data_IF_394670474502
#
_entry.id   IF_394670474502
#
_cell.length_a   1.000
_cell.length_b   1.000
_cell.length_c   1.000
_cell.angle_alpha   90.00
_cell.angle_beta   90.00
_cell.angle_gamma   90.00
#
_symmetry.space_group_name_H-M   'P 1'
#
loop_
_entity.id
_entity.type
_entity.pdbx_description
1 polymer ?
#
# COMPACT_ATOMS: atom_id res chain seq x y z
N UNK A 1 23.99 -18.56 -18.24
CA UNK A 1 23.06 -17.84 -17.62
C UNK A 1 22.74 -16.36 -18.24
N UNK A 2 22.54 -15.88 -19.42
CA UNK A 2 23.17 -14.60 -19.74
C UNK A 2 21.59 -14.18 -19.61
N UNK A 3 20.62 -14.59 -19.40
CA UNK A 3 19.14 -13.68 -19.48
C UNK A 3 18.77 -13.45 -18.32
N UNK A 4 19.38 -13.50 -17.00
CA UNK A 4 19.33 -12.93 -15.97
C UNK A 4 19.39 -10.95 -15.90
N UNK A 5 21.04 -10.97 -16.11
CA UNK A 5 21.36 -9.72 -16.59
C UNK A 5 20.34 -8.75 -17.30
N UNK A 6 19.52 -9.28 -18.78
CA UNK A 6 19.30 -8.81 -19.32
C UNK A 6 17.23 -8.51 -19.29
N UNK A 7 17.21 -9.18 -18.30
CA UNK A 7 15.91 -8.86 -17.32
C UNK A 7 15.77 -8.17 -16.37
N UNK A 8 16.86 -8.14 -15.83
CA UNK A 8 17.03 -6.60 -14.38
C UNK A 8 17.40 -5.73 -14.97
N UNK A 9 18.07 -5.68 -16.33
CA UNK A 9 17.74 -3.93 -16.96
C UNK A 9 16.87 -3.68 -17.58
N UNK A 10 15.95 -4.62 -18.29
CA UNK A 10 14.51 -4.60 -18.78
C UNK A 10 13.49 -4.25 -17.67
N UNK A 11 13.39 -4.84 -16.55
CA UNK A 11 12.55 -4.76 -15.49
C UNK A 11 12.85 -3.23 -14.71
N UNK A 12 13.98 -2.69 -15.18
CA UNK A 12 14.74 -1.51 -14.32
C UNK A 12 14.39 0.02 -15.46
N UNK A 13 14.74 -0.35 -16.84
CA UNK A 13 13.88 0.17 -17.84
C UNK A 13 12.40 0.30 -17.70
N UNK A 14 11.51 -0.78 -17.17
CA UNK A 14 10.11 -0.66 -17.15
C UNK A 14 10.07 0.35 -16.29
N UNK A 15 10.31 -0.07 -15.22
CA UNK A 15 10.17 1.26 -13.52
C UNK A 15 10.46 2.63 -14.23
N UNK A 16 11.38 2.78 -14.59
CA UNK A 16 12.11 4.21 -15.09
C UNK A 16 11.18 4.63 -15.91
N UNK A 17 10.88 4.17 -17.51
CA UNK A 17 9.39 4.07 -18.43
C UNK A 17 8.11 4.79 -17.32
N UNK A 18 7.98 3.87 -16.39
CA UNK A 18 6.62 4.10 -15.79
C UNK A 18 6.79 5.37 -14.96
N UNK A 19 8.06 5.42 -14.09
CA UNK A 19 8.03 6.44 -13.42
C UNK A 19 8.16 7.60 -14.59
N UNK A 20 9.15 7.74 -15.43
CA UNK A 20 9.22 8.80 -16.42
C UNK A 20 7.62 9.42 -16.87
N UNK A 21 6.88 8.13 -17.37
CA UNK A 21 5.23 8.47 -17.71
C UNK A 21 4.40 8.97 -16.77
N UNK A 22 4.65 8.80 -15.77
CA UNK A 22 3.81 9.21 -14.44
C UNK A 22 4.16 10.58 -14.00
N UNK A 23 5.37 11.69 -14.86
CA UNK A 23 5.96 12.56 -14.54
C UNK A 23 5.87 13.25 -15.39
N UNK A 24 5.58 12.56 -16.95
CA UNK A 24 5.75 13.64 -18.26
C UNK A 24 4.00 14.01 -18.63
N UNK A 25 3.31 12.71 -18.14
CA UNK A 25 1.43 12.78 -18.15
C UNK A 25 0.92 13.66 -16.95
N UNK A 26 1.66 14.35 -16.46
CA UNK A 26 1.32 14.50 -14.78
C UNK A 26 0.44 13.80 -14.04
N UNK A 27 0.62 12.72 -13.80
CA UNK A 27 -0.33 12.06 -13.18
C UNK A 27 -0.53 11.93 -12.00
N UNK A 28 0.64 12.70 -11.08
CA UNK A 28 0.71 13.20 -9.96
C UNK A 28 -0.55 14.33 -9.49
N UNK A 29 -0.92 15.17 -10.80
CA UNK A 29 -2.11 15.94 -10.86
C UNK A 29 -2.93 15.49 -10.47
N UNK A 30 -3.85 14.49 -10.90
CA UNK A 30 -5.14 13.15 -11.12
C UNK A 30 -4.93 13.07 -9.63
N UNK A 31 -3.93 12.98 -8.69
CA UNK A 31 -3.84 12.51 -7.41
C UNK A 31 -4.30 13.78 -5.93
N UNK A 32 -4.59 14.69 -6.58
CA UNK A 32 -4.30 16.22 -5.87
C UNK A 32 -5.94 16.20 -5.53
N UNK A 33 -6.57 16.54 -4.29
CA UNK A 33 -7.46 17.47 -3.75
C UNK A 33 -8.19 18.36 -4.78
N UNK A 34 -6.93 18.84 -4.81
CA UNK A 34 -7.98 19.85 -6.27
C UNK A 34 -8.21 19.40 -7.37
N UNK A 35 -7.72 18.42 -8.08
CA UNK A 35 -8.38 17.64 -9.53
C UNK A 35 -9.57 16.91 -9.11
N UNK A 36 -9.46 16.30 -7.80
CA UNK A 36 -11.18 15.58 -7.52
C UNK A 36 -12.15 16.81 -7.03
N UNK A 37 -11.95 17.67 -6.76
CA UNK A 37 -12.96 18.81 -6.13
C UNK A 37 -13.39 19.31 -8.06
N UNK A 38 -12.26 19.41 -8.81
CA UNK A 38 -12.76 19.89 -9.96
C UNK A 38 -13.61 19.20 -11.06
N UNK A 39 -13.33 17.71 -10.99
CA UNK A 39 -13.55 16.40 -11.90
C UNK A 39 -14.84 15.72 -11.10
N UNK A 40 -15.28 15.98 -9.50
CA UNK A 40 -16.05 15.15 -8.94
C UNK A 40 -17.23 14.86 -9.49
N UNK A 41 -18.35 15.79 -9.95
CA UNK A 41 -19.31 15.59 -10.70
C UNK A 41 -19.31 14.47 -11.78
N UNK A 42 -18.09 14.59 -12.69
CA UNK A 42 -18.10 13.54 -13.86
C UNK A 42 -17.37 11.95 -13.54
N UNK A 43 -16.31 12.40 -12.43
CA UNK A 43 -16.20 11.31 -12.07
C UNK A 43 -17.14 10.39 -11.01
N UNK A 44 -18.14 10.88 -10.12
CA UNK A 44 -19.09 10.05 -9.96
C UNK A 44 -20.40 9.18 -10.60
N UNK A 45 -20.63 10.56 -12.22
CA UNK A 45 -21.26 10.01 -12.88
C UNK A 45 -20.70 8.81 -13.78
N UNK A 46 -19.22 8.90 -14.42
CA UNK A 46 -18.82 7.93 -15.01
C UNK A 46 -18.74 6.61 -14.38
N UNK A 47 -19.01 7.01 -12.64
CA UNK A 47 -18.15 5.14 -11.91
C UNK A 47 -19.72 4.83 -11.57
N UNK A 48 -21.13 5.72 -11.31
CA UNK A 48 -22.24 5.20 -11.16
C UNK A 48 -22.46 4.61 -12.71
N UNK A 49 -22.10 5.03 -14.01
CA UNK A 49 -22.94 4.58 -14.93
C UNK A 49 -21.85 3.07 -15.44
N UNK A 50 -20.64 3.37 -15.20
CA UNK A 50 -19.63 2.17 -15.18
C UNK A 50 -18.93 1.28 -14.13
N UNK A 51 -19.73 1.07 -13.07
CA UNK A 51 -19.15 0.70 -11.85
C UNK A 51 -18.33 -0.53 -11.87
N UNK A 52 -18.60 -1.68 -12.58
CA UNK A 52 -17.25 -2.65 -12.44
C UNK A 52 -16.27 -2.43 -13.50
N UNK A 53 -16.80 -1.80 -14.48
CA UNK A 53 -15.31 -1.47 -15.23
C UNK A 53 -14.48 -0.55 -14.95
N UNK A 54 -14.84 0.27 -13.83
CA UNK A 54 -14.25 1.52 -13.39
C UNK A 54 -13.46 0.79 -12.14
N UNK A 55 -14.14 0.30 -11.29
CA UNK A 55 -13.35 -0.95 -10.36
C UNK A 55 -12.03 -1.97 -10.80
N UNK A 56 -12.65 -2.73 -11.88
CA UNK A 56 -11.60 -3.60 -12.70
C UNK A 56 -10.34 -2.54 -13.00
N UNK A 57 -10.46 -1.64 -13.84
CA UNK A 57 -9.75 -0.43 -14.12
C UNK A 57 -8.38 0.13 -13.19
N UNK A 58 -9.43 0.71 -12.16
CA UNK A 58 -8.21 1.23 -11.25
C UNK A 58 -7.60 -0.26 -10.17
N UNK A 59 -8.06 -1.02 -10.03
CA UNK A 59 -7.32 -1.85 -9.53
C UNK A 59 -6.25 -2.68 -9.91
N UNK A 60 -6.88 -3.03 -11.43
CA UNK A 60 -5.51 -3.47 -12.38
C UNK A 60 -4.41 -2.26 -12.25
N UNK A 61 -4.53 -1.05 -12.68
CA UNK A 61 -3.20 0.24 -12.29
C UNK A 61 -2.84 -0.20 -10.26
N UNK A 62 -3.52 -0.41 -9.34
CA UNK A 62 -3.20 -0.38 -8.13
C UNK A 62 -2.55 -1.83 -7.75
N UNK A 63 -2.83 -2.72 -8.59
CA UNK A 63 -2.01 -4.15 -9.20
C UNK A 63 -0.23 -3.77 -9.64
N UNK A 64 -0.31 -3.01 -10.76
CA UNK A 64 0.65 -2.65 -11.60
C UNK A 64 1.70 -1.91 -10.65
N UNK A 65 0.85 -0.71 -9.81
CA UNK A 65 1.95 -0.17 -8.57
C UNK A 65 2.53 -0.81 -7.51
N UNK A 66 2.10 -1.62 -7.51
CA UNK A 66 2.43 -2.83 -6.47
C UNK A 66 3.29 -3.57 -7.13
N UNK A 67 2.98 -4.25 -8.05
CA UNK A 67 3.79 -5.52 -8.64
C UNK A 67 5.53 -4.56 -9.07
N UNK A 68 5.52 -3.27 -9.27
CA UNK A 68 6.69 -2.65 -9.74
C UNK A 68 7.56 -1.45 -8.60
N UNK A 69 6.97 -2.13 -7.28
CA UNK A 69 7.44 -1.64 -5.65
C UNK A 69 7.08 -0.05 -5.83
N UNK A 70 6.22 0.64 -6.81
CA UNK A 70 6.06 2.26 -6.32
C UNK A 70 5.04 2.25 -4.90
N UNK A 71 6.06 3.04 -4.25
CA UNK A 71 5.28 3.61 -3.15
C UNK A 71 4.19 4.32 -2.74
N UNK A 72 3.03 3.68 -3.81
CA UNK A 72 1.72 4.87 -3.58
C UNK A 72 0.47 3.70 -3.17
N UNK A 73 0.57 3.21 -2.39
CA UNK A 73 -0.58 2.17 -1.77
C UNK A 73 -1.05 2.86 -0.73
N UNK A 74 -0.80 3.80 0.13
CA UNK A 74 -2.01 4.63 0.50
C UNK A 74 -2.80 5.80 0.01
N UNK A 75 -2.01 6.16 -1.27
CA UNK A 75 -2.90 6.96 -2.25
C UNK A 75 -3.87 6.75 -2.67
N UNK A 76 -3.37 5.40 -3.53
CA UNK A 76 -4.28 4.11 -3.89
C UNK A 76 -5.89 3.93 -3.06
N UNK A 77 -5.26 2.88 -2.30
CA UNK A 77 -6.27 3.48 -0.59
C UNK A 77 -7.45 4.25 -0.16
N UNK A 78 -6.74 5.39 -0.55
CA UNK A 78 -7.70 6.41 -0.17
C UNK A 78 -8.72 6.84 -1.31
N UNK A 79 -7.95 7.10 -2.38
CA UNK A 79 -8.47 7.60 -3.47
C UNK A 79 -9.56 6.02 -4.01
N UNK A 80 -9.38 5.20 -3.64
CA UNK A 80 -10.43 4.21 -3.94
C UNK A 80 -11.51 3.62 -2.99
N UNK A 81 -11.67 4.59 -1.63
CA UNK A 81 -12.71 4.64 -0.65
C UNK A 81 -13.85 6.13 -1.11
N UNK A 82 -12.72 7.04 -1.67
CA UNK A 82 -13.44 8.32 -2.22
C UNK A 82 -14.48 7.56 -3.39
N UNK A 83 -13.65 7.16 -4.07
CA UNK A 83 -14.60 6.76 -5.62
C UNK A 83 -15.09 5.53 -5.09
N UNK A 84 -15.26 4.43 -4.83
CA UNK A 84 -16.01 2.73 -4.51
C UNK A 84 -16.35 2.72 -3.10
N UNK A 85 -16.25 3.90 -1.79
CA UNK A 85 -16.40 3.38 -0.75
C UNK A 85 -15.43 2.86 -0.02
N UNK A 86 -15.78 2.29 1.68
CA UNK A 86 -15.07 1.81 2.74
C UNK A 86 -15.25 0.40 2.20
N UNK A 87 -15.95 0.11 2.63
CA UNK A 87 -15.82 -1.53 2.41
C UNK A 87 -15.45 -2.29 1.13
N UNK A 88 -15.83 -1.52 -0.02
CA UNK A 88 -15.39 -2.29 -1.19
C UNK A 88 -13.58 -2.07 -1.59
N UNK A 89 -13.31 -1.00 -0.67
CA UNK A 89 -12.21 -0.59 -0.46
C UNK A 89 -11.37 -1.51 0.26
N UNK A 90 -11.65 -1.66 1.29
CA UNK A 90 -10.89 -2.41 2.38
C UNK A 90 -10.96 -4.17 1.97
N UNK A 91 -12.24 -4.60 1.21
CA UNK A 91 -11.68 -5.97 0.93
C UNK A 91 -10.73 -6.23 -0.19
N UNK A 92 -11.07 -5.37 -1.79
CA UNK A 92 -10.31 -5.15 -2.62
C UNK A 92 -9.01 -4.93 -2.78
N UNK A 93 -8.93 -3.83 -1.75
CA UNK A 93 -7.07 -3.44 -1.23
C UNK A 93 -6.17 -4.69 -0.53
N UNK A 94 -6.74 -5.46 0.27
CA UNK A 94 -6.01 -6.36 1.04
C UNK A 94 -6.01 -7.54 -0.31
N UNK A 95 -6.68 -7.98 -1.47
CA UNK A 95 -6.66 -8.89 -2.45
C UNK A 95 -5.52 -8.06 -2.88
N UNK A 96 -5.24 -7.16 -3.88
CA UNK A 96 -4.45 -6.48 -4.28
C UNK A 96 -2.98 -6.28 -3.69
N UNK A 97 -2.90 -5.79 -2.27
CA UNK A 97 -1.60 -5.79 -2.15
C UNK A 97 -1.36 -7.60 -1.24
N UNK A 98 -2.23 -8.00 -1.24
CA UNK A 98 -1.71 -9.77 -0.82
C UNK A 98 -1.04 -10.23 -2.09
N UNK A 99 -1.86 -10.19 -2.82
CA UNK A 99 -1.54 -10.67 -4.55
C UNK A 99 -0.34 -10.10 -4.93
N UNK A 100 -0.47 -8.65 -5.23
CA UNK A 100 0.46 -7.85 -5.86
C UNK A 100 1.62 -8.15 -4.93
N UNK A 101 2.01 -8.37 -3.57
CA UNK A 101 3.02 -8.52 -2.45
C UNK A 101 3.86 -10.35 -2.88
N UNK A 102 2.69 -11.01 -2.98
CA UNK A 102 3.14 -12.49 -3.68
C UNK A 102 3.77 -12.38 -4.80
N UNK A 103 3.63 -11.72 -5.65
CA UNK A 103 3.99 -11.37 -7.06
C UNK A 103 5.42 -10.65 -6.89
N UNK A 104 5.71 -9.72 -6.00
CA UNK A 104 7.04 -9.27 -5.71
C UNK A 104 8.16 -10.06 -4.60
N UNK A 105 7.21 -11.07 -4.19
CA UNK A 105 8.20 -12.43 -3.65
C UNK A 105 8.92 -12.97 -4.60
N UNK A 106 7.86 -13.18 -5.83
CA UNK A 106 8.60 -14.30 -7.03
C UNK A 106 9.37 -13.73 -7.51
N UNK A 107 9.39 -12.47 -7.89
CA UNK A 107 10.30 -11.32 -8.69
C UNK A 107 11.33 -11.28 -7.50
N UNK A 108 11.28 -11.24 -6.70
CA UNK A 108 12.93 -11.03 -5.49
C UNK A 108 13.33 -11.93 -5.33
N UNK A 109 12.82 -13.40 -5.53
CA UNK A 109 13.76 -14.46 -5.20
C UNK A 109 14.42 -14.60 -6.98
N UNK A 110 13.93 -14.41 -8.07
CA UNK A 110 14.53 -14.51 -8.77
C UNK A 110 15.62 -13.68 -9.31
N UNK A 111 15.42 -12.52 -8.79
CA UNK A 111 16.34 -11.37 -8.98
C UNK A 111 17.31 -10.81 -8.21
N UNK A 112 17.09 -11.10 -7.31
CA UNK A 112 18.46 -10.94 -6.33
C UNK A 112 19.01 -9.30 -6.02
N UNK A 113 18.26 -8.53 -5.22
CA UNK A 113 18.63 -7.61 -5.48
C UNK A 113 19.48 -6.95 -3.97
N UNK A 114 20.88 -6.95 -4.45
CA UNK A 114 21.66 -6.97 -3.44
C UNK A 114 21.51 -6.06 -2.21
N UNK A 115 21.16 -4.57 -2.93
CA UNK A 115 21.23 -3.23 -1.99
C UNK A 115 20.16 -3.78 -0.77
N UNK A 116 18.77 -4.54 -1.94
CA UNK A 116 17.51 -4.49 -1.36
C UNK A 116 17.84 -5.85 0.32
N UNK A 117 18.44 -6.25 -0.05
CA UNK A 117 18.64 -7.96 0.42
C UNK A 117 19.51 -7.82 1.78
N UNK A 118 20.63 -6.87 1.16
CA UNK A 118 21.50 -6.30 2.69
C UNK A 118 20.92 -5.58 3.55
N UNK A 119 19.85 -4.81 3.32
CA UNK A 119 19.32 -3.61 4.22
C UNK A 119 18.52 -4.90 4.33
N UNK A 120 17.67 -5.79 4.51
CA UNK A 120 16.53 -6.83 4.95
C UNK A 120 17.49 -7.92 5.30
N UNK A 121 18.50 -8.03 5.68
CA UNK A 121 19.06 -9.52 6.43
C UNK A 121 19.74 -8.84 7.31
N UNK A 122 19.45 -7.70 7.94
CA UNK A 122 19.93 -7.62 9.75
C UNK A 122 18.39 -7.76 10.06
N UNK A 123 17.45 -7.38 9.94
CA UNK A 123 15.98 -7.92 10.26
C UNK A 123 15.80 -8.70 10.12
N UNK A 124 15.96 -9.85 8.95
CA UNK A 124 15.73 -11.37 9.25
C UNK A 124 16.83 -12.06 10.01
N UNK A 125 17.86 -11.88 10.12
CA UNK A 125 18.47 -12.27 11.06
C UNK A 125 18.15 -12.50 12.61
N UNK A 126 17.75 -11.01 13.13
CA UNK A 126 16.66 -10.53 14.21
C UNK A 126 15.79 -11.12 14.35
N UNK A 127 14.87 -11.43 13.74
CA UNK A 127 13.01 -11.82 13.62
C UNK A 127 13.45 -13.62 13.41
N UNK A 128 14.61 -14.06 13.12
CA UNK A 128 14.75 -15.51 13.11
C UNK A 128 15.28 -16.07 14.15
N UNK A 129 15.77 -15.27 14.81
CA UNK A 129 16.57 -15.84 16.43
C UNK A 129 15.20 -15.47 17.35
N UNK A 130 14.22 -15.05 17.14
CA UNK A 130 13.24 -14.66 18.49
C UNK A 130 11.65 -15.46 17.30
N UNK A 131 12.04 -15.83 16.65
CA UNK A 131 10.85 -16.92 15.88
C UNK A 131 11.20 -18.38 16.53
N UNK A 132 10.69 -18.94 18.17
CA UNK A 132 10.06 -19.73 18.59
C UNK A 132 8.86 -19.96 18.40
N UNK A 133 8.30 -20.52 17.61
CA UNK A 133 7.06 -21.24 17.76
C UNK A 133 5.79 -20.40 17.38
N UNK A 134 6.53 -19.24 17.31
CA UNK A 134 5.36 -18.12 16.83
C UNK A 134 5.61 -17.41 15.25
N UNK A 135 5.96 -17.69 14.64
CA UNK A 135 6.35 -17.02 13.08
C UNK A 135 5.32 -16.29 12.81
N UNK A 136 4.05 -16.22 12.58
CA UNK A 136 2.76 -15.83 11.99
C UNK A 136 3.15 -14.21 13.00
N UNK A 137 2.99 -14.48 14.23
CA UNK A 137 2.87 -13.27 14.94
C UNK A 137 3.65 -12.53 14.75
N UNK A 138 4.89 -12.79 14.29
CA UNK A 138 6.29 -11.99 14.01
C UNK A 138 6.26 -11.58 13.07
N UNK A 139 5.74 -12.19 11.72
CA UNK A 139 5.43 -11.78 10.32
C UNK A 139 4.72 -10.93 10.27
N UNK A 140 3.20 -10.75 10.97
CA UNK A 140 2.30 -9.81 11.30
C UNK A 140 2.98 -8.66 11.53
N UNK A 141 3.87 -8.89 13.02
CA UNK A 141 4.05 -7.37 13.29
C UNK A 141 5.04 -6.99 12.32
N UNK A 142 6.11 -7.62 11.50
CA UNK A 142 6.95 -7.06 11.07
C UNK A 142 6.03 -5.97 10.00
N UNK A 143 4.71 -6.34 9.72
CA UNK A 143 3.71 -5.36 8.74
C UNK A 143 3.69 -3.87 9.30
N UNK A 144 3.55 -4.07 10.62
CA UNK A 144 3.72 -2.66 11.37
C UNK A 144 5.35 -1.56 11.37
N UNK A 145 6.17 -2.44 11.04
CA UNK A 145 7.26 -1.62 11.17
C UNK A 145 7.65 -0.59 9.60
N UNK A 146 7.49 0.58 10.33
CA UNK A 146 8.07 1.64 8.92
C UNK A 146 9.03 1.51 8.23
N UNK A 147 8.86 0.90 7.28
CA UNK A 147 9.91 0.34 6.34
C UNK A 147 9.35 0.40 4.87
N UNK A 148 10.17 0.76 3.54
CA UNK A 148 9.57 0.19 2.35
C UNK A 148 8.89 -1.07 2.36
N UNK A 149 7.70 -1.17 1.61
CA UNK A 149 6.90 -2.50 1.05
C UNK A 149 8.08 -3.41 0.85
N UNK A 150 8.75 -3.24 -0.15
CA UNK A 150 9.73 -4.26 -0.98
C UNK A 150 11.05 -4.91 0.14
N UNK A 151 11.46 -4.09 0.99
CA UNK A 151 12.10 -4.19 1.96
C UNK A 151 11.65 -5.18 2.95
N UNK A 152 10.27 -4.76 3.16
CA UNK A 152 9.55 -6.44 4.32
C UNK A 152 9.38 -7.53 3.49
N UNK A 153 9.13 -7.65 2.20
CA UNK A 153 8.98 -8.65 1.54
C UNK A 153 10.34 -9.41 0.80
N UNK A 154 11.08 -8.70 1.29
CA UNK A 154 12.92 -9.37 1.00
C UNK A 154 13.30 -9.90 2.28
N UNK A 155 12.52 -9.31 3.52
CA UNK A 155 12.76 -10.25 4.59
C UNK A 155 12.17 -11.47 4.77
N UNK A 156 10.54 -11.39 4.53
CA UNK A 156 10.00 -12.56 4.05
C UNK A 156 10.74 -13.28 3.57
N UNK A 157 10.85 -12.97 2.43
CA UNK A 157 12.16 -14.49 1.16
C UNK A 157 13.31 -14.52 2.14
N UNK A 158 14.09 -13.96 2.66
CA UNK A 158 15.29 -14.29 3.51
C UNK A 158 14.56 -15.31 4.57
N UNK A 159 13.48 -15.43 5.49
CA UNK A 159 13.00 -16.38 6.27
C UNK A 159 12.51 -17.55 5.47
N UNK A 160 12.38 -17.64 3.96
CA UNK A 160 11.83 -18.98 3.63
C UNK A 160 10.52 -19.12 4.05
N UNK A 161 9.64 -17.82 3.89
CA UNK A 161 8.15 -17.39 4.37
C UNK A 161 7.02 -18.31 3.39
N UNK A 162 6.66 -19.82 4.01
CA UNK A 162 5.71 -20.05 2.73
C UNK A 162 4.49 -19.46 2.27
N UNK A 163 3.77 -19.71 1.34
CA UNK A 163 2.58 -18.91 0.85
C UNK A 163 1.78 -18.81 1.37
N UNK A 164 1.11 -19.67 2.46
CA UNK A 164 0.62 -19.32 3.46
C UNK A 164 0.49 -18.45 4.13
N UNK A 165 1.95 -18.97 4.94
CA UNK A 165 2.31 -17.58 6.30
C UNK A 165 2.22 -16.24 5.45
N UNK A 166 2.97 -16.40 4.37
CA UNK A 166 2.60 -14.64 3.85
C UNK A 166 1.37 -14.54 3.84
N UNK A 167 0.29 -14.84 2.84
CA UNK A 167 -1.03 -14.45 2.59
C UNK A 167 -1.65 -14.40 4.20
N UNK A 168 -1.59 -14.79 5.25
CA UNK A 168 -1.96 -14.73 6.68
C UNK A 168 -1.42 -13.44 7.11
N UNK A 169 -0.01 -13.80 7.32
CA UNK A 169 0.53 -12.63 7.49
C UNK A 169 0.65 -11.11 7.45
N UNK A 170 0.07 -10.95 5.99
CA UNK A 170 0.14 -10.04 4.82
C UNK A 170 -1.14 -8.94 5.37
N UNK A 171 -2.03 -10.08 5.05
CA UNK A 171 -3.63 -9.67 4.84
C UNK A 171 -4.15 -9.53 6.87
N UNK A 172 -3.48 -9.81 7.42
CA UNK A 172 -3.73 -9.16 8.84
C UNK A 172 -3.07 -8.41 9.14
N UNK A 173 -1.67 -8.37 8.86
CA UNK A 173 -0.70 -7.05 9.12
C UNK A 173 -0.85 -5.78 8.66
N UNK A 174 -1.56 -5.78 7.27
CA UNK A 174 -2.15 -3.91 6.60
C UNK A 174 -3.18 -4.05 6.99
N UNK A 175 -4.43 -5.08 7.56
CA UNK A 175 -5.72 -4.56 7.45
C UNK A 175 -6.14 -3.13 8.27
N UNK A 176 -5.11 -3.03 9.20
CA UNK A 176 -5.71 -2.03 10.53
C UNK A 176 -5.08 -0.61 9.31
N UNK A 177 -4.17 -0.67 8.55
CA UNK A 177 -3.73 0.70 7.45
C UNK A 177 -5.13 0.76 6.49
N UNK A 178 -5.44 -0.54 5.87
CA UNK A 178 -6.15 -0.63 4.93
C UNK A 178 -7.59 0.80 5.52
N UNK A 179 -8.35 -0.17 7.01
CA UNK A 179 -9.05 0.62 7.19
C UNK A 179 -9.08 2.19 7.55
N UNK A 180 -7.97 2.60 8.12
CA UNK A 180 -7.53 4.12 8.18
C UNK A 180 -7.67 4.65 7.32
N UNK A 181 -6.86 3.96 6.02
CA UNK A 181 -7.02 4.82 4.36
C UNK A 181 -8.74 4.69 4.21
N UNK A 182 -8.68 3.72 4.57
CA UNK A 182 -10.19 4.03 3.67
C UNK A 182 -11.28 5.25 4.77
N UNK A 183 -10.81 5.34 5.78
CA UNK A 183 -11.95 6.07 6.01
C UNK A 183 -11.49 7.23 6.24
N UNK A 184 -10.28 7.94 6.03
CA UNK A 184 -9.48 9.04 5.30
C UNK A 184 -10.17 9.46 4.25
N UNK A 185 -10.26 8.50 3.11
CA UNK A 185 -10.80 8.16 2.09
C UNK A 185 -12.43 8.97 1.68
N UNK A 186 -13.19 8.38 2.59
CA UNK A 186 -14.57 8.38 2.95
C UNK A 186 -14.88 9.83 3.22
N UNK A 187 -13.85 10.25 4.52
CA UNK A 187 -13.80 11.58 4.97
C UNK A 187 -13.67 12.71 3.93
N UNK A 188 -13.01 12.43 2.76
CA UNK A 188 -12.33 13.58 1.74
C UNK A 188 -13.91 13.57 1.13
N UNK A 189 -14.18 12.73 0.86
CA UNK A 189 -15.46 12.63 -0.07
C UNK A 189 -16.67 13.43 0.77
N UNK A 190 -16.73 13.13 1.53
CA UNK A 190 -17.61 14.09 2.41
C UNK A 190 -17.07 14.98 2.23
N UNK A 191 -16.21 15.94 2.92
CA UNK A 191 -15.79 17.34 2.62
C UNK A 191 -15.58 17.73 1.43
N UNK A 192 -15.25 16.94 0.07
CA UNK A 192 -15.78 17.33 -1.03
C UNK A 192 -17.06 17.92 -1.81
N UNK A 193 -18.03 17.09 -1.38
CA UNK A 193 -19.18 17.17 -1.52
C UNK A 193 -20.28 18.57 -1.26
N UNK A 194 -19.76 18.40 -0.07
CA UNK A 194 -20.29 19.75 1.20
C UNK A 194 -19.95 20.77 0.15
N UNK A 195 -19.36 21.21 -0.87
CA UNK A 195 -19.25 22.55 -1.30
C UNK A 195 -18.86 23.34 -1.43
N UNK A 196 -18.50 24.16 0.25
CA UNK A 196 -17.99 24.79 0.74
C UNK A 196 -16.39 25.06 0.36
N UNK A 197 -16.13 26.32 1.16
CA UNK A 197 -14.72 26.21 1.88
C UNK A 197 -14.35 25.28 2.83
N UNK A 198 -13.47 24.25 2.96
CA UNK A 198 -13.23 23.35 3.93
C UNK A 198 -13.05 24.03 5.30
N UNK A 199 -13.77 24.44 5.87
CA UNK A 199 -13.62 25.53 7.51
C UNK A 199 -12.68 24.35 8.19
N UNK A 200 -11.85 24.81 8.79
CA UNK A 200 -11.00 23.88 10.27
C UNK A 200 -11.75 23.11 10.67
N UNK A 201 -13.68 23.56 11.04
CA UNK A 201 -14.51 23.02 12.13
C UNK A 201 -14.94 21.87 11.46
N UNK A 202 -14.69 21.80 10.05
CA UNK A 202 -15.21 20.25 9.37
C UNK A 202 -14.36 19.45 9.17
N UNK A 203 -12.95 20.09 9.30
CA UNK A 203 -11.59 19.13 10.06
C UNK A 203 -11.50 18.41 11.14
N UNK A 204 -12.05 19.44 12.18
CA UNK A 204 -11.92 19.26 13.34
C UNK A 204 -12.83 19.15 14.03
N UNK A 205 -14.05 17.96 14.14
CA UNK A 205 -14.75 17.11 14.37
C UNK A 205 -14.60 15.93 14.83
N UNK A 206 -15.22 15.23 15.96
CA UNK A 206 -14.90 13.95 16.65
C UNK A 206 -14.57 13.14 15.81
N UNK A 207 -15.13 12.55 14.69
CA UNK A 207 -14.67 11.40 13.80
C UNK A 207 -13.46 11.51 13.19
N UNK A 208 -12.90 13.05 12.86
CA UNK A 208 -11.99 13.38 12.26
C UNK A 208 -10.66 13.07 13.36
N UNK A 209 -10.87 13.57 14.30
CA UNK A 209 -10.13 12.89 15.82
C UNK A 209 -9.89 11.55 16.07
N UNK A 210 -11.05 10.92 15.91
CA UNK A 210 -10.68 9.37 16.32
C UNK A 210 -9.93 8.77 14.64
N UNK A 211 -10.32 9.11 13.46
CA UNK A 211 -8.73 9.12 12.36
C UNK A 211 -7.48 9.44 13.08
N UNK A 212 -7.20 10.16 13.22
CA UNK A 212 -6.20 11.09 13.48
C UNK A 212 -6.01 10.23 14.78
N UNK A 213 -6.16 9.84 15.80
CA UNK A 213 -6.21 9.01 17.08
C UNK A 213 -5.61 7.76 16.40
N UNK A 214 -6.79 6.75 15.55
CA UNK A 214 -5.92 5.88 15.20
C UNK A 214 -4.43 5.64 14.36
N UNK A 215 -3.81 6.94 13.32
CA UNK A 215 -3.17 6.73 12.62
C UNK A 215 -2.05 7.33 13.90
N UNK A 216 -2.08 8.11 14.88
CA UNK A 216 -0.81 8.23 15.76
C UNK A 216 -0.95 7.31 16.52
N UNK A 217 -1.88 6.37 17.08
CA UNK A 217 -1.72 4.98 17.68
C UNK A 217 -1.04 4.11 17.11
N UNK A 218 -1.20 3.74 15.64
CA UNK A 218 -0.33 2.78 14.81
C UNK A 218 0.89 3.42 14.55
N UNK A 219 1.50 5.09 14.66
CA UNK A 219 2.91 5.03 14.44
C UNK A 219 3.31 4.78 16.11
N UNK A 220 3.17 5.24 17.12
CA UNK A 220 3.46 5.03 18.50
C UNK A 220 3.57 2.91 18.53
N UNK A 221 2.54 2.63 18.07
CA UNK A 221 3.24 1.26 18.02
C UNK A 221 3.74 0.69 17.11
N UNK A 222 4.38 1.13 15.90
CA UNK A 222 5.09 0.80 15.05
C UNK A 222 6.65 1.20 15.06
N UNK A 223 6.66 2.56 16.06
CA UNK A 223 8.17 2.70 16.93
C UNK A 223 8.36 1.59 17.94
N UNK A 224 7.45 1.55 18.60
CA UNK A 224 7.47 0.48 19.98
C UNK A 224 7.76 -0.72 19.35
N UNK A 225 7.09 -1.21 18.24
CA UNK A 225 7.68 -2.73 17.87
C UNK A 225 8.91 -2.97 17.24
N UNK A 226 9.16 -1.34 16.47
CA UNK A 226 10.51 -1.46 16.02
C UNK A 226 11.92 -1.46 17.21
N UNK A 227 11.27 -0.98 18.05
CA UNK A 227 12.26 -0.98 19.31
C UNK A 227 12.46 -2.27 19.92
N UNK A 228 11.26 -3.22 20.04
CA UNK A 228 11.32 -4.44 20.43
C UNK A 228 12.05 -5.73 19.33
N UNK A 229 11.92 -5.39 18.26
CA UNK A 229 12.56 -5.83 17.13
C UNK A 229 13.89 -5.36 16.97
N UNK A 230 14.64 -4.55 17.43
CA UNK A 230 16.05 -4.11 17.22
C UNK A 230 16.37 -4.28 17.99
#
# INVERSE_FOLDING_TARGET
MPNLTKFKKTLFLLILLIIFSFYFFEIDNIFTIQFLKENNALLIKHISENFISSIISFYLIFFIFIFFFLPMTSIMVVFSSYLFGTLTTIFLSLLIVTSGGLSNVFLLKKLTFEKIFKKAERFAKKIKTKIHGNEIQYLILLRFIPMPYIVQNAILVLLNTSRTKFIISTTLGVLPYMVIYSLAGFKLKELINLNNEIRMEDVLNYENFLIIGMFILLIFLSIYLKKKIK
#
